data_IF_965962593408
#
_entry.id   IF_965962593408
#
_cell.length_a   1.000
_cell.length_b   1.000
_cell.length_c   1.000
_cell.angle_alpha   90.00
_cell.angle_beta   90.00
_cell.angle_gamma   90.00
#
_symmetry.space_group_name_H-M   'P 1'
#
loop_
_entity.id
_entity.type
_entity.pdbx_description
1 polymer ?
#
# COMPACT_ATOMS: atom_id res chain seq x y z
N UNK A 1 -17.55 20.47 -16.14
CA UNK A 1 -17.12 19.37 -16.06
C UNK A 1 -16.29 19.03 -14.87
N UNK A 2 -16.39 19.11 -13.44
CA UNK A 2 -15.74 18.33 -12.71
C UNK A 2 -14.55 17.23 -12.64
N UNK A 3 -13.68 17.34 -12.58
CA UNK A 3 -12.28 16.50 -13.07
C UNK A 3 -12.25 15.29 -12.19
N UNK A 4 -13.20 15.85 -10.36
CA UNK A 4 -12.94 14.67 -9.50
C UNK A 4 -13.98 13.69 -9.90
N UNK A 5 -15.35 14.25 -10.48
CA UNK A 5 -16.64 13.34 -10.76
C UNK A 5 -16.18 12.31 -11.92
N UNK A 6 -15.41 12.66 -12.85
CA UNK A 6 -15.11 12.18 -13.58
C UNK A 6 -14.10 10.76 -13.78
N UNK A 7 -13.13 11.30 -12.78
CA UNK A 7 -12.23 10.02 -12.07
C UNK A 7 -12.61 9.04 -11.52
N UNK A 8 -13.70 9.46 -10.53
CA UNK A 8 -14.57 8.78 -9.45
C UNK A 8 -15.64 7.50 -10.78
N UNK A 9 -16.60 8.53 -11.51
CA UNK A 9 -16.83 7.76 -12.45
C UNK A 9 -16.14 6.90 -13.37
N UNK A 10 -15.18 6.95 -14.06
CA UNK A 10 -14.20 6.22 -14.50
C UNK A 10 -13.39 5.02 -13.99
N UNK A 11 -13.20 5.10 -12.85
CA UNK A 11 -12.84 3.93 -11.45
C UNK A 11 -14.13 3.25 -11.21
N UNK A 12 -14.98 3.26 -11.46
CA UNK A 12 -16.31 2.95 -11.06
C UNK A 12 -16.60 1.75 -12.15
N UNK A 13 -16.17 2.62 -13.84
CA UNK A 13 -16.65 1.78 -14.97
C UNK A 13 -15.79 0.89 -15.31
N UNK A 14 -14.43 0.99 -14.76
CA UNK A 14 -13.39 -0.01 -15.35
C UNK A 14 -12.89 -0.78 -13.79
N UNK A 15 -13.54 -0.57 -13.04
CA UNK A 15 -13.37 -1.69 -11.50
C UNK A 15 -12.67 -2.52 -11.68
N UNK A 16 -13.04 -4.01 -12.78
CA UNK A 16 -12.11 -4.87 -13.06
C UNK A 16 -10.94 -4.86 -13.52
N UNK A 17 -10.48 -3.48 -14.22
CA UNK A 17 -8.86 -3.66 -14.54
C UNK A 17 -8.18 -2.64 -13.17
N UNK A 18 -8.74 -1.85 -12.66
CA UNK A 18 -8.43 -1.31 -11.08
C UNK A 18 -8.01 -2.80 -9.82
N UNK A 19 -9.55 -3.96 -9.92
CA UNK A 19 -9.64 -4.72 -9.20
C UNK A 19 -7.94 -5.24 -8.37
N UNK A 20 -7.06 -5.46 -10.04
CA UNK A 20 -5.83 -6.29 -8.96
C UNK A 20 -4.59 -5.20 -8.22
N UNK A 21 -5.08 -3.93 -9.08
CA UNK A 21 -4.10 -2.95 -7.89
C UNK A 21 -4.73 -2.56 -7.33
N UNK A 22 -5.94 -2.65 -6.91
CA UNK A 22 -6.63 -2.36 -5.54
C UNK A 22 -6.27 -3.90 -4.58
N UNK A 23 -6.77 -4.69 -4.93
CA UNK A 23 -6.44 -5.72 -3.86
C UNK A 23 -4.81 -6.12 -3.47
N UNK A 24 -3.90 -5.83 -4.77
CA UNK A 24 -2.20 -5.49 -4.28
C UNK A 24 -2.06 -4.41 -3.23
N UNK A 25 -2.75 -3.27 -3.06
CA UNK A 25 -2.17 -2.45 -2.22
C UNK A 25 -3.25 -2.87 -0.89
N UNK A 26 -4.00 -3.13 -0.97
CA UNK A 26 -5.14 -3.07 0.25
C UNK A 26 -4.49 -4.44 1.28
N UNK A 27 -3.94 -5.35 -0.03
CA UNK A 27 -2.99 -6.55 0.90
C UNK A 27 -1.48 -5.94 1.35
N UNK A 28 -1.02 -5.21 0.23
CA UNK A 28 0.42 -4.67 0.74
C UNK A 28 -0.19 -3.95 2.09
N UNK A 29 -0.68 -3.19 2.06
CA UNK A 29 -1.19 -2.05 3.44
C UNK A 29 -1.13 -2.74 4.71
N UNK A 30 -2.57 -3.64 4.67
CA UNK A 30 -2.98 -4.74 5.76
C UNK A 30 -1.86 -5.42 6.08
N UNK A 31 -0.60 -6.13 5.32
CA UNK A 31 0.35 -6.99 5.82
C UNK A 31 1.45 -6.32 6.83
N UNK A 32 1.73 -5.07 6.21
CA UNK A 32 2.86 -4.20 6.46
C UNK A 32 2.45 -3.49 7.76
N UNK A 33 0.95 -2.99 7.83
CA UNK A 33 0.62 -2.41 9.29
C UNK A 33 0.58 -3.72 10.38
N UNK A 34 0.41 -4.66 9.79
CA UNK A 34 0.18 -6.44 10.65
C UNK A 34 1.53 -6.45 11.47
N UNK A 35 2.50 -6.44 10.75
CA UNK A 35 3.51 -6.79 11.43
C UNK A 35 4.10 -5.64 11.85
N UNK A 36 4.23 -4.58 11.26
CA UNK A 36 4.55 -3.50 12.52
C UNK A 36 3.54 -3.31 13.93
N UNK A 37 2.30 -3.56 13.87
CA UNK A 37 1.69 -3.63 15.18
C UNK A 37 2.14 -4.72 15.89
N UNK A 38 3.18 -5.74 15.69
CA UNK A 38 3.41 -6.90 16.92
C UNK A 38 4.61 -6.46 17.50
N UNK A 39 4.92 -5.39 17.06
CA UNK A 39 6.42 -4.68 17.36
C UNK A 39 5.52 -3.95 18.91
N UNK A 40 4.72 -2.94 18.87
CA UNK A 40 3.89 -2.53 19.63
C UNK A 40 3.18 -3.24 20.66
N UNK A 41 3.19 -4.33 20.62
CA UNK A 41 2.44 -5.12 21.84
C UNK A 41 2.83 -5.26 23.16
N UNK A 42 2.07 -4.85 24.16
CA UNK A 42 2.85 -4.74 25.73
C UNK A 42 3.48 -5.98 26.41
N UNK A 43 2.63 -7.37 25.45
CA UNK A 43 3.13 -8.48 26.01
C UNK A 43 4.67 -8.38 26.10
N UNK A 44 5.48 -7.71 24.87
CA UNK A 44 6.60 -8.12 24.98
C UNK A 44 7.52 -6.84 25.29
N UNK A 45 6.88 -5.97 25.83
CA UNK A 45 7.46 -4.66 26.97
C UNK A 45 7.87 -4.96 28.28
N UNK A 46 6.94 -5.98 28.57
CA UNK A 46 6.67 -6.41 30.09
C UNK A 46 7.85 -7.85 30.67
N UNK A 47 8.91 -8.40 29.91
CA UNK A 47 9.60 -9.14 30.21
C UNK A 47 10.98 -8.14 30.91
N UNK A 48 11.29 -8.58 32.41
CA UNK A 48 11.91 -8.05 33.42
C UNK A 48 13.53 -7.77 33.12
N UNK A 49 14.12 -7.24 34.16
CA UNK A 49 15.66 -6.40 33.96
C UNK A 49 16.64 -7.41 32.72
N UNK A 50 16.48 -8.87 32.59
CA UNK A 50 17.01 -9.57 31.90
C UNK A 50 16.74 -9.67 30.50
N UNK A 51 15.61 -8.74 30.11
CA UNK A 51 14.76 -8.64 29.27
C UNK A 51 15.02 -7.62 28.07
N UNK A 52 15.94 -6.85 28.80
CA UNK A 52 15.51 -5.21 28.34
C UNK A 52 16.78 -5.27 26.80
N UNK A 53 17.89 -5.82 27.04
CA UNK A 53 18.58 -6.35 25.92
C UNK A 53 18.30 -7.47 24.95
N UNK A 54 17.75 -8.49 25.33
CA UNK A 54 16.53 -8.83 24.36
C UNK A 54 15.45 -8.05 23.58
N UNK A 55 15.22 -7.61 24.44
CA UNK A 55 13.80 -6.49 23.79
C UNK A 55 14.49 -5.71 22.90
N UNK A 56 15.75 -4.75 23.04
CA UNK A 56 16.62 -3.68 21.99
C UNK A 56 16.97 -5.12 21.07
N UNK A 57 17.32 -5.79 21.22
CA UNK A 57 17.89 -6.63 20.03
C UNK A 57 16.52 -7.32 19.30
N UNK A 58 15.17 -7.92 19.81
CA UNK A 58 14.32 -8.02 19.31
C UNK A 58 13.93 -7.06 18.43
N UNK A 59 13.87 -5.73 19.28
CA UNK A 59 13.24 -4.36 18.08
C UNK A 59 14.12 -4.39 16.91
N UNK A 60 15.45 -3.93 16.87
CA UNK A 60 15.99 -4.04 15.59
C UNK A 60 16.37 -5.04 14.71
N UNK A 61 15.37 -6.43 15.24
CA UNK A 61 15.49 -7.10 14.17
C UNK A 61 14.36 -7.28 13.39
N UNK A 62 13.17 -6.71 13.88
CA UNK A 62 11.93 -6.49 13.42
C UNK A 62 11.73 -4.99 12.88
N UNK A 63 12.81 -3.93 13.40
CA UNK A 63 12.65 -2.89 12.45
C UNK A 63 13.47 -3.18 11.16
N UNK A 64 14.38 -3.96 11.25
CA UNK A 64 15.12 -4.41 9.94
C UNK A 64 14.18 -5.59 9.47
N UNK A 65 13.53 -6.29 9.85
CA UNK A 65 12.42 -6.74 8.42
C UNK A 65 11.07 -5.95 7.97
N UNK A 66 10.67 -5.11 9.32
CA UNK A 66 9.67 -4.21 8.62
C UNK A 66 10.71 -3.35 7.15
N UNK A 67 11.54 -2.86 7.56
CA UNK A 67 12.39 -2.08 6.23
C UNK A 67 12.37 -2.98 5.21
N UNK A 68 12.85 -4.06 5.41
CA UNK A 68 12.99 -5.08 3.77
C UNK A 68 11.34 -5.61 3.26
N UNK A 69 10.34 -5.21 4.39
CA UNK A 69 9.14 -5.87 3.91
C UNK A 69 8.58 -4.99 2.49
N UNK A 70 8.77 -3.35 3.52
CA UNK A 70 8.53 -2.20 3.37
C UNK A 70 9.02 -2.02 1.44
N UNK A 71 10.44 -2.40 1.48
CA UNK A 71 11.07 -2.17 -0.14
C UNK A 71 9.97 -3.00 -1.19
N UNK A 72 9.82 -4.42 -0.64
CA UNK A 72 9.48 -5.85 -1.37
C UNK A 72 8.35 -5.13 -1.84
N UNK A 73 7.65 -4.57 -1.05
CA UNK A 73 6.08 -3.99 -1.25
C UNK A 73 5.74 -3.09 -2.09
N UNK A 74 7.00 -2.43 -1.83
CA UNK A 74 6.88 -0.96 -2.99
C UNK A 74 7.41 -1.34 -4.34
N UNK A 75 8.63 -2.57 -4.56
CA UNK A 75 8.94 -2.97 -5.89
C UNK A 75 7.19 -3.66 -6.02
N UNK A 76 6.17 -4.67 -5.60
CA UNK A 76 5.13 -4.82 -6.22
C UNK A 76 4.05 -4.29 -6.57
N UNK A 77 4.02 -2.75 -5.44
CA UNK A 77 3.30 -1.69 -5.49
C UNK A 77 3.25 -0.96 -7.23
N UNK A 78 4.83 -0.87 -7.57
CA UNK A 78 5.62 -0.24 -8.90
C UNK A 78 5.04 -1.16 -9.67
N UNK A 79 5.40 -2.39 -9.64
CA UNK A 79 4.94 -3.74 -10.37
C UNK A 79 3.59 -3.83 -11.24
N UNK A 80 2.50 -3.50 -10.01
CA UNK A 80 0.77 -3.65 -10.48
C UNK A 80 0.38 -2.32 -10.97
N UNK A 81 1.00 -1.16 -10.89
CA UNK A 81 1.14 -0.24 -11.53
C UNK A 81 1.54 0.09 -13.14
N UNK A 82 2.40 -0.45 -13.15
CA UNK A 82 3.17 -0.66 -14.64
C UNK A 82 1.70 -1.69 -15.09
N UNK A 83 1.68 -2.87 -14.45
CA UNK A 83 0.60 -4.24 -15.28
C UNK A 83 -0.84 -3.13 -15.46
N UNK A 84 -0.91 -2.06 -14.80
CA UNK A 84 -2.67 -1.40 -15.08
C UNK A 84 -2.11 -0.50 -16.18
N UNK A 85 -0.86 0.22 -15.95
CA UNK A 85 -0.76 1.11 -16.74
C UNK A 85 -0.47 0.37 -18.64
N UNK A 86 -0.10 -0.81 -18.54
CA UNK A 86 -0.16 -1.24 -20.14
C UNK A 86 -1.53 -1.83 -20.54
N UNK A 87 -2.57 -2.60 -19.43
CA UNK A 87 -3.91 -2.86 -19.24
C UNK A 87 -4.81 -1.49 -20.26
N UNK A 88 -4.43 0.04 -19.72
CA UNK A 88 -5.12 0.71 -20.49
C UNK A 88 -4.41 1.53 -21.64
N UNK A 89 -2.88 1.13 -22.20
CA UNK A 89 -2.78 1.72 -23.28
C UNK A 89 -3.57 2.05 -24.31
N UNK A 90 -4.51 1.19 -24.46
CA UNK A 90 -5.31 1.19 -25.88
C UNK A 90 -6.09 2.38 -24.98
N UNK A 91 -6.69 2.96 -24.03
CA UNK A 91 -8.08 4.02 -24.18
C UNK A 91 -6.82 5.01 -23.85
N UNK A 92 -5.67 4.89 -23.84
CA UNK A 92 -4.83 6.02 -23.17
C UNK A 92 -4.54 6.98 -24.76
N UNK A 93 -4.44 6.04 -26.06
CA UNK A 93 -4.27 5.98 -27.29
C UNK A 93 -5.75 6.69 -27.93
N UNK A 94 -6.56 6.78 -27.47
CA UNK A 94 -7.83 7.21 -27.89
C UNK A 94 -7.85 8.60 -27.39
N UNK A 95 -7.97 8.47 -26.36
CA UNK A 95 -7.55 10.07 -25.52
C UNK A 95 -6.64 11.05 -26.09
N UNK A 96 -5.80 10.39 -27.00
CA UNK A 96 -4.87 10.87 -27.68
C UNK A 96 -5.29 11.40 -29.02
N UNK A 97 -5.88 10.46 -29.82
CA UNK A 97 -6.32 10.35 -31.08
C UNK A 97 -7.77 11.54 -31.27
N UNK A 98 -8.30 11.49 -29.96
CA UNK A 98 -9.60 12.37 -29.81
C UNK A 98 -8.83 14.80 -29.44
N UNK A 99 -7.37 14.20 -29.57
CA UNK A 99 -6.68 15.46 -29.48
C UNK A 99 -6.34 15.97 -28.04
N UNK A 100 -6.34 15.14 -26.96
CA UNK A 100 -6.06 15.56 -25.69
C UNK A 100 -4.96 15.56 -25.60
N UNK A 101 -4.47 16.56 -24.66
CA UNK A 101 -2.90 16.73 -24.30
C UNK A 101 -2.48 15.85 -23.43
N UNK A 102 -1.14 15.21 -23.55
CA UNK A 102 -0.33 14.37 -22.77
C UNK A 102 -0.23 14.41 -21.51
N UNK A 103 -0.26 15.78 -20.73
CA UNK A 103 -0.13 16.43 -19.82
C UNK A 103 -1.53 16.45 -19.01
N UNK A 104 -2.46 16.38 -19.87
CA UNK A 104 -4.00 16.19 -19.19
C UNK A 104 -4.31 14.73 -18.80
N UNK A 105 -4.09 14.29 -19.85
CA UNK A 105 -3.89 12.96 -19.49
C UNK A 105 -3.38 12.33 -18.60
N UNK A 106 -1.85 12.22 -18.77
CA UNK A 106 -0.88 12.09 -17.43
C UNK A 106 -1.94 12.38 -15.95
N UNK A 107 -2.41 13.68 -15.88
CA UNK A 107 -3.01 13.75 -14.38
C UNK A 107 -4.11 13.55 -14.29
N UNK A 108 -5.14 12.90 -15.30
CA UNK A 108 -6.55 12.44 -14.63
C UNK A 108 -5.91 10.83 -14.38
N UNK A 109 -4.80 10.01 -15.26
CA UNK A 109 -4.67 8.48 -14.74
C UNK A 109 -3.89 8.89 -13.48
N UNK A 110 -3.27 9.66 -13.63
CA UNK A 110 -2.31 9.95 -11.69
C UNK A 110 -3.37 10.03 -10.87
N UNK A 111 -4.54 10.96 -11.01
CA UNK A 111 -5.95 11.16 -10.36
C UNK A 111 -6.84 10.04 -10.02
N UNK A 112 -6.90 9.18 -10.86
CA UNK A 112 -7.51 7.98 -10.85
C UNK A 112 -6.47 6.93 -9.60
N UNK A 113 -5.45 6.66 -10.38
CA UNK A 113 -4.37 5.92 -9.08
C UNK A 113 -4.19 6.40 -8.03
N UNK A 114 -4.49 7.85 -7.87
CA UNK A 114 -4.25 8.24 -6.36
C UNK A 114 -5.70 7.89 -5.56
N UNK A 115 -6.94 7.72 -6.63
CA UNK A 115 -8.11 7.58 -5.73
C UNK A 115 -8.33 6.22 -5.48
N UNK A 116 -7.64 5.58 -6.06
CA UNK A 116 -7.91 3.85 -5.72
C UNK A 116 -7.29 4.02 -4.75
N UNK A 117 -5.29 4.48 -4.57
CA UNK A 117 -4.31 4.04 -3.87
C UNK A 117 -5.54 4.55 -2.07
N UNK A 118 -6.19 5.83 -2.14
CA UNK A 118 -6.39 5.78 -0.67
C UNK A 118 -7.60 5.20 -0.68
N UNK A 119 -8.63 4.76 -1.35
CA UNK A 119 -9.30 3.72 -0.98
C UNK A 119 -8.74 2.82 -0.19
N UNK A 120 -7.68 2.21 -1.01
CA UNK A 120 -6.79 0.67 -1.03
C UNK A 120 -5.80 1.10 0.43
N UNK A 121 -5.41 1.98 1.39
CA UNK A 121 -4.81 2.32 2.13
C UNK A 121 -6.62 2.55 3.25
N UNK A 122 -7.22 2.77 3.36
CA UNK A 122 -8.69 2.86 4.25
C UNK A 122 -8.86 1.29 4.56
N UNK A 123 -9.36 0.58 3.79
CA UNK A 123 -9.74 -0.62 3.62
C UNK A 123 -8.10 -1.71 4.18
N UNK A 124 -7.22 -1.33 3.36
CA UNK A 124 -6.12 -2.10 3.97
C UNK A 124 -5.55 -1.84 5.23
N UNK A 125 -5.71 -0.49 5.84
CA UNK A 125 -5.67 -0.48 7.39
C UNK A 125 -6.51 -0.79 8.61
N UNK A 126 -8.38 -1.31 7.61
CA UNK A 126 -8.75 -2.25 8.49
C UNK A 126 -8.82 -3.46 8.61
N UNK A 127 -8.49 -4.24 7.57
CA UNK A 127 -7.81 -5.47 7.22
C UNK A 127 -6.67 -5.88 7.91
N UNK A 128 -5.63 -4.99 8.17
CA UNK A 128 -4.85 -4.82 8.74
C UNK A 128 -4.64 -5.02 10.15
N UNK A 129 -5.73 -3.92 10.86
CA UNK A 129 -6.16 -3.98 12.38
C UNK A 129 -6.49 -5.56 12.46
N UNK A 130 -7.63 -6.40 11.89
CA UNK A 130 -7.85 -7.61 12.17
C UNK A 130 -6.64 -8.73 12.06
N UNK A 131 -5.98 -8.54 10.94
CA UNK A 131 -4.94 -9.30 10.70
C UNK A 131 -3.79 -9.20 12.06
N UNK A 132 -3.28 -8.25 12.28
CA UNK A 132 -2.69 -7.35 13.66
C UNK A 132 -3.20 -8.37 14.77
N UNK A 133 -4.76 -8.72 15.20
CA UNK A 133 -4.73 -9.45 16.47
C UNK A 133 -4.66 -10.99 16.41
N UNK A 134 -5.15 -11.38 14.68
CA UNK A 134 -5.14 -12.74 14.75
C UNK A 134 -3.46 -13.38 14.93
N UNK A 135 -2.27 -12.54 13.92
CA UNK A 135 -0.82 -12.88 14.17
C UNK A 135 -0.55 -12.50 15.61
N UNK A 136 -1.27 -11.50 16.15
CA UNK A 136 -0.52 -11.54 17.82
C UNK A 136 -1.00 -12.84 18.46
N UNK A 137 -2.28 -12.92 18.56
CA UNK A 137 -2.95 -14.41 19.23
C UNK A 137 -1.68 -15.74 18.69
N UNK A 138 -1.41 -15.88 17.51
CA UNK A 138 -0.17 -16.66 16.97
C UNK A 138 1.06 -16.35 17.59
N UNK A 139 1.21 -15.62 17.35
CA UNK A 139 2.59 -15.02 18.39
C UNK A 139 2.69 -15.16 19.52
N UNK A 140 1.71 -15.18 20.27
CA UNK A 140 1.57 -15.14 22.11
C UNK A 140 1.55 -16.77 22.43
N UNK A 141 0.96 -17.50 21.76
CA UNK A 141 0.86 -18.95 21.67
C UNK A 141 2.26 -19.61 21.23
N UNK A 142 2.85 -19.26 20.21
CA UNK A 142 4.40 -19.84 20.03
C UNK A 142 5.69 -19.79 21.03
N UNK A 143 5.17 -18.32 21.78
CA UNK A 143 6.44 -18.12 22.52
C UNK A 143 5.87 -18.34 23.93
N UNK A 144 4.92 -19.24 23.99
CA UNK A 144 4.13 -19.92 25.34
C UNK A 144 3.50 -18.79 26.15
N UNK A 145 3.24 -17.53 26.01
CA UNK A 145 3.36 -16.36 27.13
C UNK A 145 1.63 -16.55 27.45
N UNK A 146 1.37 -16.39 28.72
CA UNK A 146 -0.18 -16.48 28.95
C UNK A 146 -0.79 -15.38 28.23
N UNK A 147 -1.90 -16.14 27.48
CA UNK A 147 -3.21 -15.48 27.08
C UNK A 147 -4.00 -14.49 27.72
N UNK A 148 -3.91 -14.51 29.32
CA UNK A 148 -4.56 -13.27 30.17
C UNK A 148 -3.93 -12.42 29.78
N UNK A 149 -2.58 -11.92 29.33
CA UNK A 149 -2.25 -10.69 29.24
C UNK A 149 -2.60 -10.25 27.36
N UNK A 150 -3.13 -10.57 26.96
CA UNK A 150 -3.70 -10.16 25.45
C UNK A 150 -5.08 -8.94 25.64
N UNK A 151 -4.34 -7.94 25.18
CA UNK A 151 -4.81 -6.84 25.03
C UNK A 151 -5.46 -6.50 23.38
N UNK A 152 -6.69 -5.75 22.82
CA UNK A 152 -7.13 -5.72 21.73
C UNK A 152 -6.14 -4.00 21.99
N UNK A 153 -4.51 -3.98 21.42
CA UNK A 153 -4.31 -2.84 21.29
C UNK A 153 -4.24 -2.08 19.80
N UNK A 154 -4.81 -0.96 19.85
CA UNK A 154 -4.30 -0.54 18.36
C UNK A 154 -2.88 0.61 18.58
N UNK A 155 -2.12 -0.05 17.87
CA UNK A 155 -0.81 0.63 17.60
C UNK A 155 -0.86 2.39 16.72
N UNK A 156 -1.21 3.00 17.55
CA UNK A 156 -0.78 4.41 16.81
C UNK A 156 0.58 4.73 16.01
N UNK A 157 1.64 3.64 16.37
CA UNK A 157 3.06 4.05 15.85
C UNK A 157 2.70 3.40 14.68
N UNK A 158 2.81 2.14 14.15
CA UNK A 158 2.23 1.01 13.17
C UNK A 158 1.17 1.85 12.33
N UNK A 159 0.35 2.73 12.41
CA UNK A 159 -0.66 3.48 11.58
C UNK A 159 0.20 4.29 10.91
N UNK A 160 0.93 5.47 11.95
CA UNK A 160 1.92 6.50 11.58
C UNK A 160 2.49 5.81 10.75
N UNK A 161 3.40 4.96 11.17
CA UNK A 161 4.88 4.30 10.14
C UNK A 161 4.44 3.86 8.39
N UNK A 162 2.66 3.23 8.75
CA UNK A 162 1.93 2.62 7.59
C UNK A 162 1.88 4.04 6.67
N UNK A 163 1.11 4.77 6.99
CA UNK A 163 0.78 5.97 6.26
C UNK A 163 2.08 6.33 5.84
N UNK A 164 2.97 7.08 6.64
CA UNK A 164 3.95 7.60 6.20
C UNK A 164 4.60 6.62 4.83
N UNK A 165 4.69 5.28 5.39
CA UNK A 165 5.76 5.04 4.32
C UNK A 165 4.86 4.73 2.66
N UNK A 166 3.74 4.33 3.01
CA UNK A 166 2.85 4.47 1.63
C UNK A 166 2.72 5.81 1.09
N UNK A 167 2.28 6.57 1.71
CA UNK A 167 2.36 8.17 1.30
C UNK A 167 4.01 8.27 0.08
N UNK A 168 4.54 7.98 0.94
CA UNK A 168 6.22 7.69 -0.25
C UNK A 168 6.40 6.98 -1.11
N UNK A 169 5.70 5.76 -1.34
CA UNK A 169 5.37 5.13 -2.31
C UNK A 169 4.77 5.13 -3.12
N UNK A 170 3.71 5.90 -2.88
CA UNK A 170 2.66 6.82 -3.78
C UNK A 170 2.99 7.61 -4.08
N UNK A 171 3.81 8.78 -3.53
CA UNK A 171 4.61 10.01 -4.30
C UNK A 171 5.67 9.47 -5.49
N UNK A 172 6.46 8.17 -5.40
CA UNK A 172 6.97 7.79 -6.28
C UNK A 172 6.39 6.99 -7.48
N UNK A 173 5.32 6.23 -7.21
CA UNK A 173 4.47 5.95 -8.19
C UNK A 173 3.84 7.09 -9.18
N UNK A 174 3.57 7.94 -8.49
CA UNK A 174 2.75 9.10 -9.36
C UNK A 174 3.95 10.08 -10.00
N UNK A 175 5.54 9.99 -9.53
CA UNK A 175 6.38 10.59 -10.44
C UNK A 175 6.57 9.40 -11.28
N UNK A 176 7.04 8.35 -11.30
CA UNK A 176 6.39 7.10 -12.37
C UNK A 176 5.56 7.17 -13.45
N UNK A 177 3.88 7.73 -13.25
CA UNK A 177 3.09 7.28 -14.04
C UNK A 177 2.82 8.73 -14.93
N UNK A 178 3.36 9.89 -14.45
CA UNK A 178 3.39 11.21 -15.29
C UNK A 178 4.67 11.08 -16.31
N UNK A 179 6.14 10.65 -15.72
CA UNK A 179 7.25 10.28 -16.65
C UNK A 179 6.72 9.15 -17.60
N UNK A 180 6.10 7.92 -17.25
CA UNK A 180 5.73 6.65 -18.37
C UNK A 180 4.51 7.34 -19.45
N UNK A 181 3.65 7.96 -18.87
CA UNK A 181 2.54 8.39 -20.31
C UNK A 181 3.17 9.38 -21.06
N UNK A 182 4.25 10.67 -20.37
CA UNK A 182 4.41 11.36 -20.99
C UNK A 182 5.61 11.01 -22.42
N UNK A 183 6.52 9.90 -21.83
CA UNK A 183 7.47 9.39 -22.90
C UNK A 183 6.61 8.61 -23.66
N UNK A 184 5.55 7.93 -23.82
CA UNK A 184 4.66 7.08 -24.79
C UNK A 184 4.53 7.72 -25.91
N UNK A 185 5.21 7.25 -26.79
CA UNK A 185 4.87 7.95 -28.49
C UNK A 185 3.52 7.12 -28.84
N UNK A 186 2.57 7.99 -30.24
CA UNK A 186 1.80 7.56 -30.59
C UNK A 186 1.50 6.00 -31.17
N UNK A 187 2.73 5.35 -31.63
CA UNK A 187 2.94 4.19 -32.66
C UNK A 187 3.01 3.46 -31.48
N UNK A 188 3.79 3.37 -30.08
CA UNK A 188 3.27 2.13 -29.49
C UNK A 188 2.07 1.92 -28.49
N UNK A 189 1.27 2.69 -29.30
CA UNK A 189 -0.49 2.96 -28.41
C UNK A 189 -0.95 1.82 -29.47
N UNK A 190 -0.94 1.54 -30.65
CA UNK A 190 -2.20 1.38 -31.41
C UNK A 190 -1.25 -0.14 -31.79
N UNK A 191 -0.45 -0.61 -31.98
CA UNK A 191 0.32 -1.99 -31.45
C UNK A 191 -0.16 -2.76 -30.20
#
# INVERSE_FOLDING_TARGET
MNTCKLIFRNVCKNIRDYLIYFLTLTLSVSLFYAFNSISDQPAFSNMGMTGTLLYRQLGIMLSTLSTMIAVVLAFLILYANQFLLKRRKKELGVYMMLGMKKGRISRLFAGETLCVGIIALGTGLLLGFFFSQGFSLIALRLFAINLEKFRIVFSAGALRQTVLCFAIIFFIVMLFNIRSVTNVKLIDLLT
#
